data_IF_136383699686
#
_entry.id   IF_136383699686
#
_cell.length_a   1.000
_cell.length_b   1.000
_cell.length_c   1.000
_cell.angle_alpha   90.00
_cell.angle_beta   90.00
_cell.angle_gamma   90.00
#
_symmetry.space_group_name_H-M   'P 1'
#
loop_
_entity.id
_entity.type
_entity.pdbx_description
1 polymer ?
#
# COMPACT_ATOMS: atom_id res chain seq x y z
N UNK A 1 12.47 33.71 20.80
CA UNK A 1 11.91 32.74 19.60
C UNK A 1 12.64 31.27 19.29
N UNK A 2 12.30 30.79 20.49
CA UNK A 2 13.46 29.62 20.88
C UNK A 2 12.90 28.17 21.43
N UNK A 3 11.09 28.61 21.62
CA UNK A 3 10.28 27.86 22.40
C UNK A 3 10.02 26.20 21.22
N UNK A 4 10.33 26.49 20.28
CA UNK A 4 9.42 25.41 19.06
C UNK A 4 11.07 24.38 19.21
N UNK A 5 12.37 24.63 19.32
CA UNK A 5 13.32 23.93 19.62
C UNK A 5 13.00 22.67 21.01
N UNK A 6 12.09 23.08 21.56
CA UNK A 6 12.10 22.52 22.86
C UNK A 6 11.16 21.38 22.89
N UNK A 7 10.02 20.97 21.57
CA UNK A 7 9.05 20.18 21.38
C UNK A 7 9.69 19.02 20.79
N UNK A 8 10.00 17.79 21.59
CA UNK A 8 10.17 16.42 21.27
C UNK A 8 9.16 16.06 20.34
N UNK A 9 8.79 14.67 19.83
CA UNK A 9 7.35 13.97 18.93
C UNK A 9 6.93 13.32 20.18
N UNK A 10 7.60 13.08 21.39
CA UNK A 10 6.68 12.39 22.49
C UNK A 10 5.85 13.24 23.07
N UNK A 11 5.98 14.75 22.82
CA UNK A 11 5.04 15.83 23.92
C UNK A 11 3.40 15.77 22.73
N UNK A 12 3.93 15.44 21.37
CA UNK A 12 2.19 15.11 20.91
C UNK A 12 1.75 13.81 20.87
N UNK A 13 2.31 12.71 21.46
CA UNK A 13 1.79 11.49 21.65
C UNK A 13 1.17 11.53 23.27
N UNK A 14 -0.66 10.91 22.77
CA UNK A 14 -1.40 12.00 24.08
C UNK A 14 -1.88 10.24 24.74
N UNK A 15 -0.83 9.23 24.73
CA UNK A 15 -1.22 7.92 25.20
C UNK A 15 0.05 7.24 25.50
N UNK A 16 -0.04 5.99 25.74
CA UNK A 16 1.61 5.55 26.45
C UNK A 16 1.20 4.21 25.35
N UNK A 17 2.51 3.62 25.16
CA UNK A 17 2.53 2.27 24.41
C UNK A 17 1.80 1.28 24.92
N UNK A 18 1.27 1.20 26.17
CA UNK A 18 0.20 0.17 26.84
C UNK A 18 -1.21 0.28 26.03
N UNK A 19 -1.75 1.53 26.16
CA UNK A 19 -2.93 2.06 25.87
C UNK A 19 -2.39 1.43 24.22
N UNK A 20 -2.09 1.96 23.71
CA UNK A 20 -1.40 1.30 21.97
C UNK A 20 -2.10 0.08 21.75
N UNK A 21 -1.04 -1.24 22.87
CA UNK A 21 -0.99 -2.16 22.14
C UNK A 21 -2.38 -2.59 22.85
N UNK A 22 -2.89 -2.39 23.79
CA UNK A 22 -4.30 -2.86 24.30
C UNK A 22 -5.81 -2.27 23.67
N UNK A 23 -4.75 -1.44 22.78
CA UNK A 23 -5.92 -0.77 21.82
C UNK A 23 -6.11 -2.19 20.18
N UNK A 24 -5.61 -2.74 20.06
CA UNK A 24 -5.26 -3.67 19.19
C UNK A 24 -6.22 -4.76 19.62
N UNK A 25 -5.71 -5.53 21.34
CA UNK A 25 -6.31 -6.58 21.76
C UNK A 25 -8.05 -6.37 21.61
N UNK A 26 -8.36 -5.17 22.37
CA UNK A 26 -9.73 -5.32 21.62
C UNK A 26 -10.28 -4.84 21.02
N UNK A 27 -9.77 -4.25 20.09
CA UNK A 27 -10.31 -4.43 18.70
C UNK A 27 -10.52 -5.45 18.08
N UNK A 28 -9.15 -6.03 18.28
CA UNK A 28 -9.60 -8.14 17.58
C UNK A 28 -10.50 -8.69 18.27
N UNK A 29 -10.60 -8.55 19.67
CA UNK A 29 -11.33 -9.49 20.31
C UNK A 29 -13.11 -9.24 19.19
N UNK A 30 -13.21 -7.72 19.54
CA UNK A 30 -14.62 -7.41 19.28
C UNK A 30 -14.74 -7.35 17.50
N UNK A 31 -13.95 -7.47 16.96
CA UNK A 31 -14.69 -7.87 15.24
C UNK A 31 -14.27 -9.27 14.92
N UNK A 32 -13.93 -10.17 15.72
CA UNK A 32 -14.03 -11.45 15.76
C UNK A 32 -15.15 -11.63 15.11
N UNK A 33 -16.23 -13.14 14.25
CA UNK A 33 -14.80 -13.54 13.82
C UNK A 33 -14.57 -13.23 11.77
N UNK A 34 -14.22 -12.06 12.04
CA UNK A 34 -14.32 -11.26 10.68
C UNK A 34 -12.44 -11.25 9.99
N UNK A 35 -11.68 -11.75 10.93
CA UNK A 35 -10.60 -12.15 10.51
C UNK A 35 -10.36 -13.16 9.74
N UNK A 36 -11.26 -14.24 9.47
CA UNK A 36 -11.39 -14.98 8.51
C UNK A 36 -11.99 -14.63 7.54
N UNK A 37 -12.89 -13.30 7.35
CA UNK A 37 -12.93 -12.65 5.96
C UNK A 37 -11.78 -11.99 5.48
N UNK A 38 -10.95 -11.27 6.66
CA UNK A 38 -10.53 -10.32 5.95
C UNK A 38 -8.94 -11.45 5.75
N UNK A 39 -8.34 -12.66 6.00
CA UNK A 39 -7.22 -13.23 5.72
C UNK A 39 -7.63 -14.11 4.16
N UNK A 40 -9.20 -14.06 3.80
CA UNK A 40 -9.52 -14.71 2.41
C UNK A 40 -9.61 -13.20 1.25
N UNK A 41 -9.54 -12.25 2.08
CA UNK A 41 -9.21 -11.08 1.14
C UNK A 41 -8.26 -11.25 0.51
N UNK A 42 -7.17 -11.11 1.55
CA UNK A 42 -6.02 -10.91 1.47
C UNK A 42 -5.38 -11.83 0.69
N UNK A 43 -5.68 -13.09 0.69
CA UNK A 43 -4.95 -14.19 -0.05
C UNK A 43 -6.30 -13.93 -1.54
N UNK A 44 -7.27 -13.54 -1.56
CA UNK A 44 -7.56 -13.86 -2.85
C UNK A 44 -7.14 -12.62 -3.55
N UNK A 45 -6.67 -11.15 -2.92
CA UNK A 45 -5.63 -10.05 -3.52
C UNK A 45 -4.54 -10.98 -3.84
N UNK A 46 -3.67 -11.36 -3.21
CA UNK A 46 -2.42 -11.75 -3.44
C UNK A 46 -2.87 -12.44 -4.72
N UNK A 47 -3.51 -13.73 -4.96
CA UNK A 47 -3.74 -14.37 -5.96
C UNK A 47 -4.47 -13.23 -7.55
N UNK A 48 -5.28 -12.69 -6.90
CA UNK A 48 -5.62 -11.70 -7.90
C UNK A 48 -3.94 -10.97 -8.63
N UNK A 49 -3.71 -10.18 -7.88
CA UNK A 49 -2.40 -9.68 -8.65
C UNK A 49 -1.34 -10.66 -8.62
N UNK A 50 -1.18 -11.62 -8.38
CA UNK A 50 -0.29 -12.65 -8.89
C UNK A 50 -0.77 -13.39 -10.60
N UNK A 51 -1.92 -13.67 -10.77
CA UNK A 51 -2.15 -13.71 -12.02
C UNK A 51 -2.19 -12.25 -12.96
N UNK A 52 -2.08 -11.13 -12.77
CA UNK A 52 -2.36 -9.89 -13.45
C UNK A 52 -3.49 -9.98 -14.52
N UNK A 53 -3.36 -8.95 -15.31
CA UNK A 53 -4.43 -8.45 -16.27
C UNK A 53 -5.99 -7.95 -16.00
N UNK A 54 -6.76 -8.20 -16.58
CA UNK A 54 -8.10 -7.62 -15.64
C UNK A 54 -8.23 -8.08 -14.32
N UNK A 55 -7.63 -9.01 -13.87
CA UNK A 55 -8.16 -9.38 -12.35
C UNK A 55 -7.00 -8.34 -11.38
N UNK A 56 -6.38 -7.39 -11.79
CA UNK A 56 -5.87 -6.72 -11.20
C UNK A 56 -7.02 -5.33 -10.79
N UNK A 57 -7.89 -5.13 -11.30
CA UNK A 57 -9.35 -4.65 -11.00
C UNK A 57 -9.70 -4.94 -9.85
N UNK A 58 -10.01 -6.41 -9.62
CA UNK A 58 -10.77 -7.07 -8.72
C UNK A 58 -9.48 -6.74 -7.30
N UNK A 59 -8.78 -6.80 -7.62
CA UNK A 59 -7.79 -6.52 -6.14
C UNK A 59 -7.68 -5.41 -6.05
N UNK A 60 -7.78 -4.50 -6.53
CA UNK A 60 -7.52 -2.62 -6.25
C UNK A 60 -9.21 -2.68 -5.56
N UNK A 61 -10.02 -3.10 -6.28
CA UNK A 61 -11.51 -3.51 -5.76
C UNK A 61 -11.46 -4.06 -3.84
N UNK A 62 -10.83 -4.75 -3.94
CA UNK A 62 -10.33 -5.87 -2.61
C UNK A 62 -9.96 -4.77 -1.29
N UNK A 63 -8.53 -4.18 -2.29
CA UNK A 63 -7.86 -3.32 -1.24
C UNK A 63 -8.88 -2.10 -0.90
N UNK A 64 -9.43 -1.69 -1.87
CA UNK A 64 -10.63 -0.65 -1.16
C UNK A 64 -11.38 -0.70 0.03
N UNK A 65 -12.17 -1.98 -0.38
CA UNK A 65 -12.73 -2.77 1.17
C UNK A 65 -11.92 -2.82 2.41
N UNK A 66 -10.43 -3.32 2.21
CA UNK A 66 -9.80 -3.36 3.05
C UNK A 66 -9.60 -1.76 3.58
N UNK A 67 -8.91 -0.69 2.96
CA UNK A 67 -8.93 0.70 3.38
C UNK A 67 -10.24 1.37 3.63
N UNK A 68 -10.95 1.04 3.49
CA UNK A 68 -12.56 1.29 3.99
C UNK A 68 -12.71 0.73 5.15
N UNK A 69 -12.49 -1.00 5.29
CA UNK A 69 -12.87 -1.03 6.97
C UNK A 69 -11.65 -0.60 7.59
N UNK A 70 -10.45 -0.39 7.52
CA UNK A 70 -9.55 0.02 8.25
C UNK A 70 -10.00 1.98 8.53
N UNK A 71 -10.51 2.40 8.01
CA UNK A 71 -10.60 4.01 7.99
C UNK A 71 -11.96 3.52 8.99
N UNK A 72 -13.01 2.91 8.89
CA UNK A 72 -13.84 3.23 10.00
C UNK A 72 -14.26 2.29 11.51
N UNK A 73 -13.61 0.88 10.75
CA UNK A 73 -13.49 0.13 12.34
C UNK A 73 -12.22 0.11 12.96
N UNK A 74 -10.78 0.20 12.41
CA UNK A 74 -9.98 0.58 13.31
C UNK A 74 -9.54 2.37 13.82
N UNK A 75 -9.49 2.87 12.30
CA UNK A 75 -9.48 4.24 12.38
C UNK A 75 -10.46 5.52 13.55
N UNK A 76 -11.86 5.37 13.23
CA UNK A 76 -12.84 5.88 13.73
C UNK A 76 -13.55 5.75 14.41
N UNK A 77 -13.48 4.06 14.60
CA UNK A 77 -14.68 3.58 15.86
C UNK A 77 -13.59 3.17 17.31
N UNK A 78 -12.21 2.95 17.07
CA UNK A 78 -11.14 2.50 18.09
C UNK A 78 -10.15 3.59 18.28
N UNK A 79 -9.44 4.16 17.36
CA UNK A 79 -8.15 4.82 17.46
C UNK A 79 -8.36 6.59 17.34
N UNK A 80 -9.70 7.15 16.88
CA UNK A 80 -10.08 8.05 17.58
C UNK A 80 -10.41 8.53 19.04
N UNK A 81 -10.37 7.57 19.78
CA UNK A 81 -10.65 7.78 21.37
C UNK A 81 -9.62 7.90 21.68
N UNK A 82 -8.44 7.75 21.65
CA UNK A 82 -6.92 7.71 22.22
C UNK A 82 -6.66 8.93 21.32
N UNK A 83 -7.07 9.17 20.38
CA UNK A 83 -5.68 10.05 19.36
C UNK A 83 -6.85 10.83 18.39
N UNK A 84 -7.04 11.74 18.53
CA UNK A 84 -7.95 13.12 17.65
C UNK A 84 -7.37 12.86 16.36
N UNK A 85 -5.66 12.80 16.04
CA UNK A 85 -5.24 12.62 14.80
C UNK A 85 -6.18 11.48 13.84
N UNK A 86 -6.47 10.61 14.72
CA UNK A 86 -6.90 9.41 13.47
C UNK A 86 -8.22 10.05 12.82
N UNK A 87 -8.87 11.03 13.01
CA UNK A 87 -9.93 11.59 12.38
C UNK A 87 -9.41 11.98 10.69
N UNK A 88 -8.49 12.35 10.85
CA UNK A 88 -7.44 12.85 9.44
C UNK A 88 -7.30 11.77 9.32
N UNK A 89 -6.38 10.88 9.93
CA UNK A 89 -5.67 9.28 9.27
C UNK A 89 -6.95 8.81 8.73
N UNK A 90 -8.22 8.79 9.53
CA UNK A 90 -9.39 7.98 8.48
C UNK A 90 -9.69 8.70 7.11
N UNK A 91 -9.92 10.22 7.08
CA UNK A 91 -10.22 10.70 6.25
C UNK A 91 -9.46 11.10 5.17
N UNK A 92 -7.85 10.45 5.07
CA UNK A 92 -6.85 9.77 4.29
C UNK A 92 -6.98 8.59 3.76
N UNK A 93 -6.98 7.81 4.49
CA UNK A 93 -7.62 6.04 4.51
C UNK A 93 -9.03 6.28 3.63
N UNK A 94 -10.04 7.04 3.63
CA UNK A 94 -11.08 7.11 2.97
C UNK A 94 -10.90 7.97 1.35
N UNK A 95 -9.60 8.64 0.84
CA UNK A 95 -9.52 8.83 -0.20
C UNK A 95 -8.80 7.82 -0.44
N UNK A 96 -8.09 7.54 0.03
CA UNK A 96 -6.82 5.93 -0.74
C UNK A 96 -8.09 5.25 -0.86
N UNK A 97 -9.21 4.42 -0.81
CA UNK A 97 -9.97 3.73 -1.06
C UNK A 97 -10.52 4.26 -2.25
N UNK A 98 -11.34 5.42 -1.64
CA UNK A 98 -12.06 6.18 -3.30
C UNK A 98 -10.69 6.14 -4.47
N UNK A 99 -9.36 6.67 -4.19
CA UNK A 99 -8.83 6.14 -5.36
C UNK A 99 -8.66 4.41 -6.38
N UNK A 100 -8.43 4.08 -5.02
CA UNK A 100 -7.96 2.52 -5.41
C UNK A 100 -9.32 1.86 -6.38
N UNK A 101 -10.73 2.43 -6.21
CA UNK A 101 -12.04 2.31 -6.91
C UNK A 101 -11.90 3.02 -8.15
N UNK A 102 -11.00 3.91 -8.25
CA UNK A 102 -11.26 4.93 -9.31
C UNK A 102 -9.76 3.62 -10.46
N UNK A 103 -8.70 3.65 -9.51
CA UNK A 103 -7.63 2.73 -10.64
C UNK A 103 -8.44 1.17 -11.02
N UNK A 104 -8.85 0.57 -10.01
CA UNK A 104 -9.91 -0.22 -10.29
C UNK A 104 -11.13 0.28 -11.85
N UNK A 105 -11.36 0.92 -11.70
CA UNK A 105 -12.45 1.32 -13.08
C UNK A 105 -11.42 1.96 -14.01
N UNK A 106 -10.54 2.50 -14.17
CA UNK A 106 -9.58 3.50 -15.30
C UNK A 106 -8.74 2.57 -16.06
N UNK A 107 -7.86 1.77 -14.88
CA UNK A 107 -6.53 1.27 -15.28
C UNK A 107 -6.80 -0.30 -16.33
N UNK A 108 -6.48 0.12 -17.89
CA UNK A 108 -6.53 -1.22 -18.29
C UNK A 108 -5.95 -2.20 -17.80
N UNK A 109 -6.81 -3.33 -18.19
CA UNK A 109 -6.35 -4.21 -17.54
C UNK A 109 -5.21 -5.25 -18.47
N UNK A 110 -4.70 -4.41 -18.67
CA UNK A 110 -2.81 -4.92 -19.46
C UNK A 110 -2.11 -4.13 -18.52
N UNK A 111 -1.72 -5.14 -16.95
CA UNK A 111 -0.70 -4.70 -16.50
C UNK A 111 0.44 -5.40 -17.01
N UNK A 112 1.18 -4.61 -17.68
CA UNK A 112 2.39 -5.02 -18.45
C UNK A 112 3.46 -5.85 -17.19
N UNK A 113 3.70 -7.07 -17.32
CA UNK A 113 4.15 -7.74 -16.59
C UNK A 113 5.39 -9.33 -17.67
N UNK A 114 5.49 -8.27 -18.74
CA UNK A 114 6.04 -9.45 -19.71
C UNK A 114 7.39 -9.25 -19.79
N UNK A 115 8.04 -9.63 -18.17
CA UNK A 115 9.30 -10.07 -17.80
C UNK A 115 9.59 -10.69 -16.29
N UNK A 116 10.39 -11.78 -15.92
CA UNK A 116 10.77 -12.02 -14.79
C UNK A 116 11.68 -10.45 -14.10
N UNK A 117 11.13 -9.38 -13.82
CA UNK A 117 11.83 -8.26 -12.91
C UNK A 117 12.12 -8.30 -12.00
N UNK A 118 13.74 -8.00 -11.19
CA UNK A 118 13.46 -7.92 -10.06
C UNK A 118 12.73 -7.28 -8.82
N UNK A 119 11.96 -6.53 -9.15
CA UNK A 119 11.05 -5.75 -8.51
C UNK A 119 9.51 -6.26 -8.19
N UNK A 120 9.53 -7.25 -9.35
CA UNK A 120 8.15 -8.18 -9.10
C UNK A 120 8.51 -8.79 -7.59
N UNK A 121 9.48 -9.48 -8.08
CA UNK A 121 10.03 -10.56 -6.69
C UNK A 121 9.92 -10.01 -5.56
N UNK A 122 10.47 -8.58 -5.56
CA UNK A 122 10.37 -7.25 -4.04
C UNK A 122 8.87 -7.15 -3.91
N UNK A 123 7.76 -6.88 -4.83
CA UNK A 123 6.51 -6.60 -4.50
C UNK A 123 5.92 -7.89 -4.01
N UNK A 124 5.96 -8.75 -4.56
CA UNK A 124 5.62 -10.58 -3.82
C UNK A 124 6.39 -10.56 -2.72
N UNK A 125 7.41 -10.35 -2.03
CA UNK A 125 7.84 -10.58 -0.90
C UNK A 125 6.96 -9.90 0.25
N UNK A 126 6.66 -8.04 -0.36
CA UNK A 126 6.29 -7.52 0.25
C UNK A 126 4.54 -7.76 0.63
N UNK A 127 3.66 -8.39 -0.58
CA UNK A 127 2.63 -9.13 -0.19
C UNK A 127 2.61 -10.16 0.84
N UNK A 128 3.39 -10.96 0.29
CA UNK A 128 3.57 -11.85 1.71
C UNK A 128 4.07 -11.85 2.89
N UNK A 129 5.10 -10.48 2.79
CA UNK A 129 5.38 -9.92 4.49
C UNK A 129 4.13 -9.86 5.09
N UNK A 130 3.32 -8.56 4.35
CA UNK A 130 2.01 -7.87 4.99
C UNK A 130 0.98 -8.75 5.12
N UNK A 131 0.95 -10.27 4.47
CA UNK A 131 -0.86 -11.17 4.73
C UNK A 131 0.58 -12.27 6.02
N UNK A 132 1.20 -12.58 5.90
CA UNK A 132 1.93 -13.59 6.67
C UNK A 132 2.87 -13.31 7.76
N UNK A 133 3.64 -12.58 7.28
CA UNK A 133 4.31 -12.28 8.66
C UNK A 133 4.32 -11.18 9.65
N UNK A 134 4.00 -9.70 8.68
CA UNK A 134 3.47 -9.27 9.89
C UNK A 134 2.18 -9.60 10.96
N UNK A 135 1.21 -10.38 10.85
CA UNK A 135 0.42 -10.58 12.24
C UNK A 135 1.38 -11.00 12.94
N UNK A 136 2.68 -12.19 13.00
CA UNK A 136 3.02 -12.25 13.73
C UNK A 136 4.53 -11.60 14.21
N UNK A 137 4.83 -10.11 13.79
CA UNK A 137 5.91 -9.20 14.54
C UNK A 137 5.62 -9.27 15.94
N UNK A 138 4.41 -9.10 16.14
CA UNK A 138 4.09 -8.56 17.55
C UNK A 138 4.69 -9.76 18.29
N UNK A 139 3.68 -10.82 18.16
CA UNK A 139 4.04 -12.52 18.97
C UNK A 139 5.22 -13.10 19.10
N UNK A 140 6.53 -12.62 17.97
CA UNK A 140 7.78 -12.93 18.11
C UNK A 140 8.46 -12.05 18.72
N UNK A 141 7.79 -10.83 19.12
CA UNK A 141 8.77 -9.62 19.98
C UNK A 141 7.94 -9.80 21.45
N UNK A 142 7.37 -10.64 22.11
CA UNK A 142 6.48 -11.37 23.58
C UNK A 142 5.73 -10.57 23.78
N UNK A 143 4.44 -9.99 22.53
CA UNK A 143 3.30 -9.72 22.70
C UNK A 143 2.47 -10.88 22.35
N UNK A 144 0.56 -10.72 23.20
CA UNK A 144 -0.09 -11.83 22.91
C UNK A 144 -0.62 -11.85 21.72
N UNK A 145 -0.69 -13.08 21.08
CA UNK A 145 -1.69 -12.97 19.93
C UNK A 145 -2.93 -11.92 19.66
N UNK A 146 -3.74 -11.90 21.09
CA UNK A 146 -4.53 -10.91 20.80
C UNK A 146 -4.63 -9.58 19.98
N UNK A 147 -3.26 -9.51 19.85
CA UNK A 147 -2.69 -8.04 19.56
C UNK A 147 -1.99 -8.01 17.89
N UNK A 148 -2.28 -9.47 17.55
CA UNK A 148 -1.42 -9.58 15.97
C UNK A 148 -2.33 -8.49 15.04
N UNK A 149 -1.40 -8.22 14.10
CA UNK A 149 -1.68 -7.57 12.78
C UNK A 149 -2.13 -7.64 11.61
N UNK A 150 -3.44 -8.08 11.88
CA UNK A 150 -3.95 -9.12 10.14
C UNK A 150 -4.58 -7.80 9.17
N UNK A 151 -4.07 -8.34 8.13
CA UNK A 151 -4.39 -7.54 6.98
C UNK A 151 -6.25 -7.17 6.57
N UNK A 152 -6.16 -5.92 6.41
CA UNK A 152 -7.05 -5.27 6.30
C UNK A 152 -8.26 -5.30 7.58
N UNK A 153 -7.83 -5.52 8.75
CA UNK A 153 -8.55 -5.10 9.68
C UNK A 153 -7.55 -4.25 10.41
N UNK A 154 -5.72 -3.99 10.87
CA UNK A 154 -5.40 -3.22 10.76
C UNK A 154 -4.59 -2.02 9.74
N UNK A 155 -4.07 -1.14 9.83
CA UNK A 155 -3.36 -0.08 8.53
C UNK A 155 -1.90 -0.77 8.25
N UNK A 156 -1.14 -0.99 9.08
CA UNK A 156 0.27 -1.12 8.87
C UNK A 156 0.35 -2.50 7.70
N UNK A 157 -0.49 -3.83 7.77
CA UNK A 157 -0.03 -4.51 7.50
C UNK A 157 -0.75 -4.37 5.55
N UNK A 158 -2.20 -3.25 5.95
CA UNK A 158 -3.13 -2.78 4.74
C UNK A 158 -2.21 -1.91 3.66
N UNK A 159 -1.41 -0.94 4.50
CA UNK A 159 -0.01 -0.58 3.83
C UNK A 159 0.71 -1.01 3.33
N UNK A 160 1.64 -1.76 4.08
CA UNK A 160 2.60 -3.49 3.23
C UNK A 160 2.34 -3.89 2.45
N UNK A 161 1.00 -4.35 1.96
CA UNK A 161 0.44 -5.00 0.68
C UNK A 161 0.05 -4.23 -0.66
N UNK A 162 -0.38 -2.85 0.21
CA UNK A 162 -0.86 -1.56 -1.33
C UNK A 162 0.33 -1.45 -1.28
N UNK A 163 1.56 -0.99 -0.89
CA UNK A 163 2.96 -0.63 -1.45
C UNK A 163 3.33 -1.75 -1.98
N UNK A 164 3.31 -3.01 -1.90
CA UNK A 164 3.76 -4.29 -2.99
C UNK A 164 3.24 -4.08 -3.91
N UNK A 165 1.82 -3.91 -4.28
CA UNK A 165 0.64 -3.78 -5.33
C UNK A 165 1.04 -2.62 -6.22
N UNK A 166 1.37 -1.17 -5.38
CA UNK A 166 2.04 -0.54 -6.15
C UNK A 166 3.42 -0.37 -6.68
N UNK A 167 4.18 -1.18 -5.57
CA UNK A 167 5.30 -1.04 -6.31
C UNK A 167 5.40 -2.16 -7.47
N UNK A 168 4.57 -3.20 -7.99
CA UNK A 168 4.11 -4.33 -9.02
C UNK A 168 3.70 -2.98 -10.63
N UNK A 169 2.67 -2.17 -9.67
CA UNK A 169 1.80 -1.40 -10.85
C UNK A 169 2.26 -0.46 -12.01
N UNK A 170 2.15 -0.45 -13.23
CA UNK A 170 2.60 0.00 -14.20
C UNK A 170 1.98 1.75 -13.78
N UNK A 171 3.17 2.20 -14.50
CA UNK A 171 3.30 3.74 -14.37
C UNK A 171 2.19 4.52 -15.04
N UNK A 172 1.11 5.12 -14.20
CA UNK A 172 0.15 5.86 -14.71
C UNK A 172 -0.01 7.20 -13.31
N UNK A 173 -0.73 8.25 -14.01
CA UNK A 173 -1.31 9.21 -13.36
C UNK A 173 -1.91 8.63 -11.99
N UNK A 174 -3.04 7.55 -12.39
CA UNK A 174 -3.67 6.98 -10.49
C UNK A 174 -2.87 6.23 -10.03
N UNK A 175 -2.11 5.87 -10.48
CA UNK A 175 -1.21 4.77 -9.75
C UNK A 175 -0.05 6.10 -8.95
N UNK A 176 0.15 7.00 -9.62
CA UNK A 176 1.16 8.39 -9.14
C UNK A 176 0.53 8.61 -7.51
N UNK A 177 -1.06 8.80 -7.63
CA UNK A 177 -1.61 9.27 -6.73
C UNK A 177 -1.65 8.29 -5.44
N UNK A 178 -1.96 6.61 -5.53
CA UNK A 178 -2.15 5.90 -4.93
C UNK A 178 -0.71 6.30 -3.80
N UNK A 179 0.57 6.74 -3.98
CA UNK A 179 1.47 6.75 -3.38
C UNK A 179 1.73 7.32 -2.14
N UNK A 180 1.40 8.69 -1.77
CA UNK A 180 2.00 9.66 -0.75
C UNK A 180 0.71 9.40 0.60
N UNK A 181 -0.52 8.52 0.32
CA UNK A 181 -0.89 7.66 1.79
C UNK A 181 -0.48 6.87 2.39
N UNK A 182 -0.29 5.55 1.70
CA UNK A 182 0.43 5.14 2.15
C UNK A 182 2.22 5.18 2.78
N UNK A 183 2.42 6.09 1.94
CA UNK A 183 3.65 6.66 2.62
C UNK A 183 3.60 7.24 3.45
N UNK A 184 3.25 8.74 3.99
CA UNK A 184 2.45 9.52 4.85
C UNK A 184 2.62 8.14 6.01
N UNK A 185 1.53 7.54 6.10
CA UNK A 185 1.45 6.39 6.93
C UNK A 185 2.14 5.62 7.62
N UNK A 186 3.52 5.57 6.77
CA UNK A 186 4.42 4.66 7.00
C UNK A 186 5.44 5.84 7.64
N UNK A 187 5.43 6.96 7.81
CA UNK A 187 6.13 7.53 8.51
C UNK A 187 5.52 7.73 9.44
N UNK A 188 4.28 8.07 9.69
CA UNK A 188 3.45 8.29 10.68
C UNK A 188 3.73 7.01 11.77
N UNK A 189 3.41 6.04 11.50
CA UNK A 189 4.06 4.60 12.47
C UNK A 189 5.00 4.45 12.51
N UNK A 190 6.17 4.57 12.06
CA UNK A 190 7.58 4.61 12.33
C UNK A 190 7.88 5.74 13.61
N UNK A 191 7.00 7.30 13.23
CA UNK A 191 6.90 7.99 14.46
C UNK A 191 6.54 7.80 16.03
N UNK A 192 5.54 7.28 15.33
CA UNK A 192 4.96 6.31 16.54
C UNK A 192 5.25 5.34 17.56
N UNK A 193 5.74 4.26 17.00
CA UNK A 193 6.43 3.53 17.16
C UNK A 193 7.74 3.51 17.62
N UNK A 194 8.60 4.58 17.42
CA UNK A 194 9.80 5.16 17.64
C UNK A 194 10.18 5.58 19.36
N UNK A 195 8.74 6.44 19.16
CA UNK A 195 8.35 7.53 20.33
C UNK A 195 8.20 6.55 21.53
N UNK A 196 7.48 4.98 21.39
CA UNK A 196 6.87 5.04 22.39
C UNK A 196 8.08 3.70 22.59
N UNK A 197 9.66 3.51 21.51
CA UNK A 197 10.66 2.61 22.12
C UNK A 197 10.46 1.45 21.27
N UNK A 198 9.53 1.43 20.65
CA UNK A 198 9.08 -0.36 20.71
C UNK A 198 10.22 -0.81 19.14
N UNK A 199 10.63 -2.24 19.66
CA UNK A 199 11.16 -2.81 18.46
C UNK A 199 10.98 -2.93 17.23
N UNK A 200 9.59 -2.75 16.61
CA UNK A 200 8.92 -3.07 15.62
C UNK A 200 9.15 -1.53 14.75
N UNK A 201 9.30 -0.02 14.91
CA UNK A 201 9.27 0.76 14.54
C UNK A 201 10.50 1.49 13.00
N UNK A 202 11.26 0.44 13.05
CA UNK A 202 11.33 0.28 11.54
C UNK A 202 11.32 -0.44 10.48
N UNK A 203 9.88 -1.66 10.73
CA UNK A 203 9.21 -1.98 10.18
C UNK A 203 8.81 -1.33 9.00
N UNK A 204 7.84 -0.23 9.00
CA UNK A 204 6.99 0.30 7.99
C UNK A 204 8.03 1.38 7.47
N UNK A 205 9.41 2.06 7.83
CA UNK A 205 10.03 2.72 6.45
C UNK A 205 10.72 1.72 5.59
N UNK A 206 11.26 0.95 6.09
CA UNK A 206 12.16 -0.50 5.54
C UNK A 206 10.95 -0.89 4.30
N UNK A 207 9.72 -1.29 4.69
CA UNK A 207 8.30 -1.84 3.91
C UNK A 207 8.21 -0.37 2.75
N UNK A 208 8.32 0.92 3.27
CA UNK A 208 8.32 2.50 2.36
C UNK A 208 9.93 2.09 1.36
N UNK A 209 10.90 2.36 1.68
CA UNK A 209 11.84 1.92 1.12
C UNK A 209 11.96 0.94 0.05
N UNK A 210 11.33 -0.26 0.75
CA UNK A 210 11.79 -1.32 -0.30
C UNK A 210 10.68 -1.45 -1.38
N UNK A 211 9.65 -0.35 -1.14
CA UNK A 211 8.56 -0.36 -2.15
C UNK A 211 9.02 0.49 -3.32
N UNK A 212 9.35 1.74 -2.70
CA UNK A 212 10.04 3.08 -3.42
C UNK A 212 11.10 2.83 -4.13
N UNK A 213 12.23 1.66 -4.09
CA UNK A 213 13.24 1.36 -4.89
C UNK A 213 12.88 0.33 -5.44
N UNK A 214 11.90 -0.40 -5.00
CA UNK A 214 11.38 -1.51 -6.54
C UNK A 214 11.07 -0.79 -7.39
N UNK A 215 10.25 0.23 -7.31
CA UNK A 215 9.42 1.35 -7.84
C UNK A 215 10.16 2.02 -9.31
N UNK A 216 10.98 2.59 -8.68
CA UNK A 216 12.34 3.20 -8.90
C UNK A 216 13.26 2.22 -9.96
N UNK A 217 13.66 1.13 -9.71
CA UNK A 217 14.77 0.17 -10.56
C UNK A 217 13.71 -0.16 -12.42
N UNK A 218 11.97 -0.02 -12.48
CA UNK A 218 11.60 -0.73 -12.99
C UNK A 218 12.28 -0.05 -14.46
N UNK A 219 12.30 -1.10 -15.43
CA UNK A 219 12.81 -0.57 -16.88
C UNK A 219 12.08 0.71 -17.35
N UNK A 220 12.26 1.43 -18.08
CA UNK A 220 11.59 1.97 -18.76
C UNK A 220 10.59 1.69 -19.97
N UNK A 221 9.70 1.35 -20.45
CA UNK A 221 8.49 0.77 -21.91
C UNK A 221 9.63 1.37 -22.95
N UNK A 222 10.40 0.34 -23.32
CA UNK A 222 10.89 0.64 -24.56
C UNK A 222 10.06 1.37 -25.81
N UNK A 223 9.81 2.80 -25.70
CA UNK A 223 9.25 3.38 -27.11
C UNK A 223 9.50 2.67 -27.80
N UNK A 224 8.68 1.98 -28.69
CA UNK A 224 8.80 1.46 -30.41
C UNK A 224 9.15 2.60 -30.61
N UNK A 225 10.16 2.63 -31.58
CA UNK A 225 11.38 3.26 -32.54
C UNK A 225 9.89 3.61 -33.61
N UNK A 226 9.27 5.13 -33.11
CA UNK A 226 8.32 5.72 -34.02
C UNK A 226 8.07 4.95 -35.73
N UNK A 227 6.79 5.05 -36.16
CA UNK A 227 6.66 5.49 -37.38
C UNK A 227 7.41 6.42 -37.80
N UNK A 228 8.53 6.58 -38.21
CA UNK A 228 9.28 7.75 -38.85
C UNK A 228 10.09 7.44 -39.84
N UNK A 229 9.14 6.15 -40.80
CA UNK A 229 9.60 6.08 -42.22
C UNK A 229 8.09 5.66 -43.02
N UNK A 230 6.98 6.67 -43.37
CA UNK A 230 6.33 6.28 -44.48
C UNK A 230 6.01 7.85 -44.85
N UNK A 231 6.39 8.63 -45.63
CA UNK A 231 6.83 9.47 -45.76
C UNK A 231 8.20 10.07 -47.12
N UNK A 232 8.07 8.97 -48.14
CA UNK A 232 9.04 9.17 -49.53
C UNK A 232 8.41 8.17 -50.13
N UNK A 233 7.58 7.84 -50.85
CA UNK A 233 7.41 7.41 -52.05
C UNK A 233 6.75 9.01 -52.81
N UNK A 234 7.47 9.57 -52.92
CA UNK A 234 7.25 10.55 -54.26
C UNK A 234 7.61 9.79 -55.54
N UNK A 235 6.94 9.64 -56.31
CA UNK A 235 6.76 9.88 -57.72
C UNK A 235 8.19 9.62 -58.77
N UNK A 236 7.44 8.43 -59.25
CA UNK A 236 8.98 8.28 -60.74
C UNK A 236 7.43 7.79 -60.99
N UNK A 237 6.92 8.58 -62.33
CA UNK A 237 6.67 8.88 -63.47
C UNK A 237 7.14 8.54 -64.41
N UNK A 238 6.84 7.21 -65.24
CA UNK A 238 7.55 7.19 -66.56
C UNK A 238 7.33 8.11 -67.46
N UNK A 239 7.95 8.18 -68.02
CA UNK A 239 7.90 9.23 -69.36
C UNK A 239 7.51 7.44 -70.40
N UNK A 240 6.37 7.34 -70.99
CA UNK A 240 5.98 6.17 -72.12
C UNK A 240 6.87 7.12 -73.38
N UNK A 241 7.39 6.42 -74.20
CA UNK A 241 8.39 6.79 -75.68
C UNK A 241 8.38 5.63 -76.37
N UNK A 242 7.82 4.95 -77.04
CA UNK A 242 7.83 4.15 -78.65
C UNK A 242 6.86 3.83 -79.31
#
# INVERSE_FOLDING_TARGET
MSEWRTYSLSDFLLFSASTYRRLFEIYNLQVWPVHGLAILLGVGVAVLLWRGGRRWRLACAGLAIAWAWVAWAFLVQHYSSINWAAWYLAGAFGVQAGLLVVAAAVTPGRTGADGASPARWVAAALIAFGLLVQPFVGPLLGRPWSQAEVFGMVPDPTVTVTLGMLAAAPRSRIITLLWPVPLLWSAASAATLWTMHEPDAAVMPVVAALAVAAAAWRPQPRQAPGSAQAGSTKERVRPDSW
#
